data_IF_735583366632
#
_entry.id   IF_735583366632
#
_cell.length_a   1.000
_cell.length_b   1.000
_cell.length_c   1.000
_cell.angle_alpha   90.00
_cell.angle_beta   90.00
_cell.angle_gamma   90.00
#
_symmetry.space_group_name_H-M   'P 1'
#
loop_
_entity.id
_entity.type
_entity.pdbx_description
1 polymer ?
#
# COMPACT_ATOMS: atom_id res chain seq x y z
N UNK A 1 0.23 2.71 4.76
CA UNK A 1 -0.64 1.60 4.99
C UNK A 1 0.20 0.13 6.34
N UNK A 2 -1.02 -0.10 6.77
CA UNK A 2 -0.16 -1.35 7.53
C UNK A 2 -0.16 -2.60 7.50
N UNK A 3 0.54 -2.72 7.30
CA UNK A 3 0.71 -4.40 7.08
C UNK A 3 0.71 -5.35 8.44
N UNK A 4 0.28 -6.27 8.62
CA UNK A 4 -0.35 -7.23 9.60
C UNK A 4 -0.60 -8.79 9.42
N UNK A 5 0.69 -9.18 8.78
CA UNK A 5 0.84 -10.81 8.26
C UNK A 5 -0.60 -11.12 7.31
N UNK A 6 -1.50 -11.47 7.74
CA UNK A 6 -2.40 -11.63 7.48
C UNK A 6 -3.85 -11.00 6.52
N UNK A 7 -3.18 -9.90 6.98
CA UNK A 7 -4.64 -8.37 6.58
C UNK A 7 -3.50 -7.26 6.33
N UNK A 8 -3.94 -6.59 5.89
CA UNK A 8 -3.25 -4.67 5.23
C UNK A 8 -4.45 -4.15 5.29
N UNK A 9 -4.67 -3.19 5.82
CA UNK A 9 -5.57 -1.30 5.79
C UNK A 9 -4.41 -0.10 5.06
N UNK A 10 -5.03 0.56 4.49
CA UNK A 10 -4.71 2.42 4.11
C UNK A 10 -5.74 2.71 4.98
N UNK A 11 -5.02 3.79 5.34
CA UNK A 11 -5.70 5.00 6.05
C UNK A 11 -5.24 6.08 5.36
N UNK A 12 -5.74 7.72 6.03
CA UNK A 12 -5.60 8.94 6.02
C UNK A 12 -5.76 9.69 6.58
N UNK A 13 -5.05 11.05 5.97
CA UNK A 13 -4.62 12.01 7.12
C UNK A 13 -4.80 13.60 6.55
N UNK A 14 -5.57 14.48 6.44
CA UNK A 14 -5.18 15.72 5.73
C UNK A 14 -3.94 16.55 6.58
N UNK A 15 -4.34 16.43 8.09
CA UNK A 15 -3.06 17.12 8.98
C UNK A 15 -1.96 15.96 9.36
N UNK A 16 -2.17 14.74 9.18
CA UNK A 16 -0.93 14.17 9.42
C UNK A 16 -0.55 13.11 10.81
N UNK A 17 -1.61 13.76 11.60
CA UNK A 17 -1.43 13.21 12.82
C UNK A 17 -2.94 12.48 13.51
N UNK A 18 -4.10 12.97 12.64
CA UNK A 18 -5.41 12.35 13.44
C UNK A 18 -5.49 10.62 11.59
N UNK A 19 -5.35 9.63 12.15
CA UNK A 19 -5.22 8.81 10.80
C UNK A 19 -6.87 7.91 10.72
N UNK A 20 -7.88 7.77 9.91
CA UNK A 20 -9.05 7.40 9.60
C UNK A 20 -8.52 6.09 8.66
N UNK A 21 -9.10 5.50 8.59
CA UNK A 21 -9.44 3.86 8.41
C UNK A 21 -9.96 3.80 6.56
N UNK A 22 -9.77 3.74 5.76
CA UNK A 22 -10.48 3.47 4.55
C UNK A 22 -10.70 2.58 3.86
N UNK A 23 -12.32 2.02 4.11
CA UNK A 23 -13.06 0.66 3.58
C UNK A 23 -12.11 -0.48 4.60
N UNK A 24 -12.33 -1.64 4.56
CA UNK A 24 -12.48 -2.92 5.52
C UNK A 24 -10.53 -3.00 5.72
N UNK A 25 -10.35 -4.08 6.48
CA UNK A 25 -9.02 -5.05 6.48
C UNK A 25 -9.18 -5.96 5.22
N UNK A 26 -7.77 -5.81 4.28
CA UNK A 26 -7.71 -6.64 3.49
C UNK A 26 -7.04 -7.77 3.45
N UNK A 27 -7.09 -8.93 3.16
CA UNK A 27 -6.33 -10.23 2.83
C UNK A 27 -4.74 -9.79 2.17
N UNK A 28 -4.26 -10.06 2.90
CA UNK A 28 -2.64 -9.78 2.41
C UNK A 28 -2.17 -10.94 1.28
N UNK A 29 -3.03 -12.58 1.61
CA UNK A 29 -2.85 -13.67 1.01
C UNK A 29 -2.89 -13.52 -0.63
N UNK A 30 -4.09 -12.15 -0.99
CA UNK A 30 -4.06 -12.02 -2.14
C UNK A 30 -3.01 -11.29 -2.79
N UNK A 31 -2.14 -10.91 -2.41
CA UNK A 31 -1.35 -10.17 -2.50
C UNK A 31 0.23 -11.09 -2.70
N UNK A 32 -0.11 -12.48 -2.69
CA UNK A 32 1.60 -13.12 -2.66
C UNK A 32 1.09 -14.10 -4.41
N UNK A 33 2.56 -14.40 -4.64
CA UNK A 33 2.50 -15.42 -5.76
C UNK A 33 1.67 -16.49 -6.03
N UNK A 34 1.18 -17.10 -4.62
CA UNK A 34 0.29 -18.10 -4.52
C UNK A 34 -1.13 -17.85 -4.89
N UNK A 35 -1.65 -16.56 -4.92
CA UNK A 35 -2.70 -16.31 -5.50
C UNK A 35 -2.67 -16.08 -7.11
N UNK A 36 -1.76 -15.65 -7.47
CA UNK A 36 -1.57 -15.50 -8.62
C UNK A 36 -1.95 -16.61 -10.21
N UNK A 37 -2.26 -15.95 -11.25
CA UNK A 37 -2.56 -17.26 -11.89
C UNK A 37 -1.58 -17.54 -13.02
N UNK A 38 -0.71 -18.74 -13.03
CA UNK A 38 0.45 -19.16 -13.56
C UNK A 38 1.45 -18.57 -12.85
N UNK A 39 2.58 -18.83 -13.60
CA UNK A 39 4.05 -18.68 -13.09
C UNK A 39 3.98 -17.40 -12.31
N UNK A 40 4.65 -17.22 -11.10
CA UNK A 40 4.95 -15.73 -10.71
C UNK A 40 6.17 -16.06 -9.60
N UNK A 41 6.91 -14.37 -9.77
CA UNK A 41 7.72 -14.78 -9.17
C UNK A 41 8.32 -13.20 -8.58
N UNK A 42 7.54 -12.37 -8.58
CA UNK A 42 7.50 -10.66 -7.96
C UNK A 42 7.58 -10.91 -6.36
N UNK A 43 6.69 -10.83 -6.02
CA UNK A 43 5.77 -10.55 -4.34
C UNK A 43 5.63 -9.75 -5.03
N UNK A 44 4.54 -9.01 -3.27
CA UNK A 44 3.96 -7.53 -3.33
C UNK A 44 4.92 -6.12 -2.87
N UNK A 45 5.03 -5.02 -3.50
CA UNK A 45 5.26 -4.13 -3.55
C UNK A 45 4.16 -2.92 -3.04
N UNK A 46 4.98 -1.93 -2.39
CA UNK A 46 4.15 -0.76 -2.14
C UNK A 46 5.29 0.94 -2.63
N UNK A 47 4.29 1.33 -3.72
CA UNK A 47 4.97 2.42 -4.68
C UNK A 47 3.75 3.71 -4.10
N UNK A 48 4.38 4.45 -4.97
CA UNK A 48 3.58 6.28 -4.96
C UNK A 48 3.56 6.11 -6.71
N UNK A 49 2.34 6.25 -7.07
CA UNK A 49 2.39 6.39 -8.61
C UNK A 49 1.75 7.94 -8.78
N UNK A 50 1.35 8.37 -10.29
CA UNK A 50 0.51 9.55 -10.44
C UNK A 50 0.41 8.99 -11.58
N UNK A 51 -1.10 8.63 -12.11
CA UNK A 51 -1.54 8.53 -13.56
C UNK A 51 -2.83 9.72 -14.20
N UNK A 52 -2.50 9.94 -15.29
CA UNK A 52 -2.94 11.22 -15.90
C UNK A 52 -3.66 10.09 -17.26
N UNK A 53 -4.99 9.68 -17.04
CA UNK A 53 -5.50 9.21 -18.52
C UNK A 53 -6.10 9.85 -19.50
N UNK A 54 -6.18 11.49 -19.18
CA UNK A 54 -6.36 12.22 -19.94
C UNK A 54 -5.35 13.15 -20.43
N UNK A 55 -4.00 13.09 -20.31
CA UNK A 55 -2.80 13.26 -21.22
C UNK A 55 -2.65 14.72 -20.66
N UNK A 56 -3.28 15.08 -20.23
CA UNK A 56 -2.43 16.99 -20.42
C UNK A 56 -1.74 16.75 -19.25
N UNK A 57 -0.07 15.51 -19.09
CA UNK A 57 1.06 15.69 -17.99
C UNK A 57 0.84 16.60 -16.67
N UNK A 58 -0.41 16.35 -15.85
CA UNK A 58 -0.57 16.21 -14.54
C UNK A 58 0.51 16.02 -13.51
N UNK A 59 0.98 16.69 -12.84
CA UNK A 59 1.60 16.48 -12.02
C UNK A 59 1.14 15.80 -10.57
N UNK A 60 2.08 14.87 -9.92
CA UNK A 60 1.94 14.62 -8.34
C UNK A 60 3.29 14.93 -7.67
N UNK A 61 3.44 15.82 -6.80
CA UNK A 61 4.20 16.07 -5.83
C UNK A 61 4.08 15.24 -4.61
N UNK A 62 5.02 14.36 -4.40
CA UNK A 62 5.17 13.87 -2.99
C UNK A 62 6.05 13.88 -2.39
N UNK A 63 6.39 14.86 -1.03
CA UNK A 63 7.09 15.15 0.02
C UNK A 63 8.08 13.83 0.30
N UNK A 64 7.81 13.30 1.03
CA UNK A 64 8.21 11.54 1.21
C UNK A 64 7.75 10.54 1.07
N UNK A 65 8.44 9.33 1.55
CA UNK A 65 8.04 8.12 1.28
C UNK A 65 8.51 7.43 2.34
N UNK A 66 7.97 6.68 3.07
CA UNK A 66 8.38 6.20 4.73
C UNK A 66 8.03 4.70 4.64
N UNK A 67 8.62 3.95 4.64
CA UNK A 67 9.14 2.79 5.29
C UNK A 67 9.24 2.09 6.62
N UNK A 68 8.72 1.78 7.08
CA UNK A 68 8.64 1.04 8.68
C UNK A 68 8.47 -0.38 9.14
N UNK A 69 9.44 -0.96 9.24
CA UNK A 69 9.00 -2.66 9.40
C UNK A 69 8.14 -2.39 11.37
N UNK A 70 7.53 -3.32 11.35
CA UNK A 70 7.07 -3.19 12.81
C UNK A 70 8.04 -4.38 13.50
N UNK A 71 8.83 -4.12 14.11
CA UNK A 71 9.58 -4.91 15.18
C UNK A 71 8.86 -5.60 15.86
N UNK A 72 8.33 -6.95 16.06
CA UNK A 72 7.87 -8.42 16.81
C UNK A 72 8.89 -8.10 17.94
N UNK A 73 8.23 -7.57 18.91
CA UNK A 73 9.12 -8.17 20.46
C UNK A 73 8.41 -9.52 20.34
N UNK A 74 9.10 -10.46 20.74
CA UNK A 74 9.04 -11.70 21.28
C UNK A 74 8.01 -12.37 22.08
#
# INVERSE_FOLDING_TARGET
>A
MQFARETFRFSYSPEGETWQPIGPAFDAGKLSDDYCNGLSFTGTFIALCAQDLGGGGQFADFDYFCYRELSQFS
#
